data_IF_832130788005
#
_entry.id   IF_832130788005
#
_cell.length_a   1.000
_cell.length_b   1.000
_cell.length_c   1.000
_cell.angle_alpha   90.00
_cell.angle_beta   90.00
_cell.angle_gamma   90.00
#
_symmetry.space_group_name_H-M   'P 1'
#
loop_
_entity.id
_entity.type
_entity.pdbx_description
1 polymer ?
#
# COMPACT_ATOMS: atom_id res chain seq x y z
N UNK A 1 2.35 -2.49 16.40
CA UNK A 1 3.20 -2.51 15.21
C UNK A 1 3.15 -2.96 14.40
N UNK A 2 2.72 -2.66 12.86
CA UNK A 2 2.30 -3.44 11.99
C UNK A 2 3.53 -4.43 11.56
N UNK A 3 2.96 -5.92 11.23
CA UNK A 3 4.29 -6.86 10.80
C UNK A 3 4.49 -6.65 9.07
N UNK A 4 3.43 -5.96 8.41
CA UNK A 4 3.78 -5.24 6.78
C UNK A 4 4.85 -4.52 6.65
N UNK A 5 4.75 -3.15 7.55
CA UNK A 5 5.74 -1.92 7.28
C UNK A 5 6.45 -2.06 9.06
N UNK A 6 7.79 -1.87 8.70
CA UNK A 6 9.01 -1.94 9.67
C UNK A 6 9.09 -0.52 10.11
N UNK A 7 9.30 -0.33 11.15
CA UNK A 7 9.40 1.08 11.54
C UNK A 7 10.42 2.24 11.01
N UNK A 8 11.21 1.76 10.56
CA UNK A 8 12.43 2.13 9.65
C UNK A 8 12.04 2.78 8.32
N UNK A 9 10.57 2.34 8.14
CA UNK A 9 10.09 3.18 6.66
C UNK A 9 9.01 3.95 6.85
N UNK A 10 8.12 3.78 8.25
CA UNK A 10 7.13 4.78 8.63
C UNK A 10 7.86 6.30 8.82
N UNK A 11 9.15 6.39 8.74
CA UNK A 11 9.65 7.90 8.63
C UNK A 11 9.45 8.31 7.03
N UNK A 12 9.50 7.46 6.11
CA UNK A 12 9.94 7.83 4.65
C UNK A 12 8.43 7.94 3.81
N UNK A 13 7.86 7.85 4.42
CA UNK A 13 5.86 7.62 3.88
C UNK A 13 5.60 8.83 4.38
N UNK A 14 5.15 10.01 3.44
CA UNK A 14 4.60 10.99 3.96
C UNK A 14 2.92 10.79 4.48
N UNK A 15 2.22 11.47 5.73
CA UNK A 15 1.60 11.49 6.34
C UNK A 15 0.26 12.21 5.84
N UNK A 16 -0.77 11.63 5.93
CA UNK A 16 -2.17 12.13 5.11
C UNK A 16 -2.45 13.29 4.81
N UNK A 17 -2.75 13.36 3.69
CA UNK A 17 -2.79 14.41 3.27
C UNK A 17 -1.55 15.56 2.41
N UNK A 18 -0.38 14.99 3.10
CA UNK A 18 0.58 15.52 2.65
C UNK A 18 0.95 15.68 1.20
N UNK A 19 0.56 14.50 0.67
CA UNK A 19 0.52 14.93 -1.47
C UNK A 19 -0.76 15.28 -1.72
N UNK A 20 -0.96 15.91 -0.76
CA UNK A 20 -2.47 16.81 -1.56
C UNK A 20 -2.29 17.20 -2.87
N UNK A 21 -2.92 17.54 -4.07
CA UNK A 21 -2.64 18.44 -4.94
C UNK A 21 -1.29 17.82 -6.11
N UNK A 22 -0.55 16.81 -5.38
CA UNK A 22 0.78 16.06 -6.56
C UNK A 22 0.13 15.01 -7.25
N UNK A 23 -0.46 15.18 -8.89
CA UNK A 23 -0.91 14.47 -9.51
C UNK A 23 0.17 12.72 -10.33
N UNK A 24 0.85 12.90 -9.66
CA UNK A 24 1.88 11.94 -9.89
C UNK A 24 2.55 11.76 -8.11
N UNK A 25 2.29 11.41 -7.26
CA UNK A 25 2.61 10.94 -6.12
C UNK A 25 3.23 9.67 -6.02
N UNK A 26 4.31 9.59 -4.83
CA UNK A 26 4.79 8.11 -4.81
C UNK A 26 4.27 7.02 -4.03
N UNK A 27 3.92 5.85 -4.56
CA UNK A 27 4.10 4.70 -4.02
C UNK A 27 5.35 4.37 -3.42
N UNK A 28 5.01 4.19 -2.03
CA UNK A 28 6.38 3.86 -1.58
C UNK A 28 6.08 2.66 -0.66
N UNK A 29 5.23 2.03 -0.77
CA UNK A 29 5.20 0.28 -0.07
C UNK A 29 4.12 -0.75 -0.65
N UNK A 30 4.85 -1.75 -1.52
CA UNK A 30 3.79 -2.38 -2.12
C UNK A 30 3.34 -3.60 -1.56
N UNK A 31 2.16 -3.67 -1.06
CA UNK A 31 1.50 -5.13 -0.37
C UNK A 31 1.11 -6.22 -1.66
N UNK A 32 0.91 -6.99 -1.18
CA UNK A 32 0.44 -8.27 -2.30
C UNK A 32 -0.08 -9.38 -1.17
N UNK A 33 -1.03 -9.85 -2.15
CA UNK A 33 -1.31 -11.70 -1.66
C UNK A 33 -0.92 -12.26 -2.70
N UNK A 34 -0.07 -13.69 -1.84
CA UNK A 34 0.61 -14.36 -2.47
C UNK A 34 -0.41 -15.32 -3.76
N UNK A 35 -1.68 -15.48 -2.58
CA UNK A 35 -2.44 -16.56 -3.98
C UNK A 35 -3.53 -16.17 -4.38
N UNK A 36 -3.30 -14.91 -4.29
CA UNK A 36 -4.80 -14.07 -5.33
C UNK A 36 -4.19 -12.82 -5.75
N UNK A 37 -4.79 -12.02 -6.68
CA UNK A 37 -4.38 -10.92 -7.63
C UNK A 37 -4.43 -9.70 -6.93
N UNK A 38 -4.44 -8.95 -5.78
CA UNK A 38 -4.95 -8.23 -5.44
C UNK A 38 -3.27 -7.44 -4.64
N UNK A 39 -3.27 -6.21 -4.89
CA UNK A 39 -1.83 -5.89 -4.55
C UNK A 39 -2.34 -3.91 -4.02
N UNK A 40 -1.73 -3.65 -2.97
CA UNK A 40 -2.23 -2.52 -2.28
C UNK A 40 -0.49 -1.87 -2.37
N UNK A 41 -0.61 -0.41 -2.46
CA UNK A 41 0.50 0.43 -3.24
C UNK A 41 0.34 1.91 -2.31
N UNK A 42 1.01 1.54 -0.81
CA UNK A 42 0.95 2.77 0.15
C UNK A 42 1.48 4.38 -0.66
N UNK A 43 0.69 5.09 -0.41
CA UNK A 43 1.12 6.51 -0.95
C UNK A 43 1.21 7.23 0.25
N UNK A 44 0.27 7.53 1.23
CA UNK A 44 0.45 8.41 2.81
C UNK A 44 -0.06 6.79 3.83
N UNK A 45 0.41 7.63 4.90
CA UNK A 45 0.02 7.08 6.25
C UNK A 45 -0.07 7.62 7.55
N UNK A 46 -0.89 7.55 8.03
CA UNK A 46 -1.43 8.19 9.06
C UNK A 46 -0.64 8.20 10.27
N UNK A 47 0.07 9.72 10.87
CA UNK A 47 0.93 9.16 11.57
C UNK A 47 0.83 9.54 12.85
N UNK A 48 -0.55 9.80 12.97
CA UNK A 48 -1.49 9.25 14.40
C UNK A 48 -1.60 8.08 14.90
N UNK A 49 -1.91 7.36 14.12
CA UNK A 49 -2.37 5.69 14.73
C UNK A 49 -1.87 5.16 13.70
N UNK A 50 -0.56 5.40 12.91
CA UNK A 50 0.57 4.22 12.07
C UNK A 50 -0.45 2.98 11.41
N UNK A 51 -1.91 2.91 11.22
CA UNK A 51 -2.85 2.25 10.78
C UNK A 51 -3.45 2.84 9.40
N UNK A 52 -4.03 3.88 9.49
CA UNK A 52 -4.40 4.43 8.04
C UNK A 52 -3.66 4.87 6.75
N UNK A 53 -4.33 4.26 5.94
CA UNK A 53 -3.15 4.55 4.99
C UNK A 53 -4.41 5.00 3.60
N UNK A 54 -3.43 5.67 2.72
CA UNK A 54 -4.05 6.49 1.22
C UNK A 54 -3.48 5.39 0.27
N UNK A 55 -3.85 5.35 -0.70
CA UNK A 55 -3.46 4.14 -1.27
C UNK A 55 -3.95 4.06 -2.43
N UNK A 56 -3.17 3.19 -3.71
CA UNK A 56 -3.38 2.43 -4.93
C UNK A 56 -4.12 1.39 -4.50
N UNK A 57 -5.56 0.89 -4.74
CA UNK A 57 -5.51 -0.66 -4.48
C UNK A 57 -5.67 -1.39 -5.94
N UNK A 58 -5.39 -2.34 -6.49
CA UNK A 58 -5.42 -3.36 -7.75
C UNK A 58 -5.94 -4.46 -7.45
N UNK A 59 -7.40 -4.91 -7.98
CA UNK A 59 -7.56 -6.28 -7.13
C UNK A 59 -9.26 -6.08 -8.72
N UNK A 60 -10.26 -6.28 -8.48
CA UNK A 60 -11.47 -6.68 -9.02
C UNK A 60 -11.32 -5.54 -9.87
N UNK A 61 -11.57 -3.93 -9.03
CA UNK A 61 -11.53 -2.40 -9.63
C UNK A 61 -10.44 -2.01 -8.68
N UNK A 62 -9.44 -1.26 -9.56
CA UNK A 62 -8.71 -0.33 -9.14
C UNK A 62 -8.92 0.86 -8.86
N UNK A 63 -8.48 1.45 -7.51
CA UNK A 63 -8.84 2.55 -7.08
C UNK A 63 -7.91 3.42 -6.74
N UNK A 64 -8.01 4.29 -6.30
CA UNK A 64 -7.34 5.74 -5.33
C UNK A 64 -8.31 5.69 -3.61
N UNK A 65 -7.56 5.17 -2.54
CA UNK A 65 -8.71 5.11 -1.50
C UNK A 65 -8.09 4.77 -0.49
N UNK A 66 -8.79 4.50 0.42
CA UNK A 66 -8.18 4.94 2.09
C UNK A 66 -8.42 2.77 2.70
N UNK A 67 -7.18 2.74 3.16
CA UNK A 67 -7.27 0.86 3.95
C UNK A 67 -6.47 1.31 4.96
N UNK A 68 -6.80 0.04 6.19
CA UNK A 68 -6.42 0.05 7.24
C UNK A 68 -5.35 -1.21 6.96
N UNK A 69 -4.10 -0.97 7.71
CA UNK A 69 -3.25 -2.25 7.68
C UNK A 69 -3.74 -3.18 8.87
N UNK A 70 -4.38 -3.02 9.50
CA UNK A 70 -4.85 -3.79 10.21
C UNK A 70 -6.11 -4.81 9.98
N UNK A 71 -6.62 -4.17 9.28
CA UNK A 71 -7.75 -5.16 8.57
C UNK A 71 -6.76 -6.25 7.46
N UNK A 72 -5.90 -5.07 6.56
CA UNK A 72 -4.86 -5.89 5.69
C UNK A 72 -4.47 -7.23 6.29
N UNK A 73 -3.80 -7.22 7.80
CA UNK A 73 -3.41 -8.29 8.69
C UNK A 73 -4.07 -9.38 8.72
N UNK A 74 -5.61 -9.15 8.98
CA UNK A 74 -6.06 -10.31 9.27
C UNK A 74 -6.96 -10.79 8.03
N UNK A 75 -6.62 -10.26 6.80
CA UNK A 75 -7.23 -10.61 5.62
C UNK A 75 -6.03 -12.24 5.31
N UNK A 76 -7.03 -12.98 4.84
CA UNK A 76 -6.51 -14.11 4.04
C UNK A 76 -6.48 -14.57 2.69
N UNK A 77 -5.46 -14.60 1.79
CA UNK A 77 -6.49 -15.25 0.38
C UNK A 77 -7.32 -16.40 0.41
N UNK A 78 -6.85 -17.34 -1.31
CA UNK A 78 -8.00 -18.45 -0.86
C UNK A 78 -7.43 -20.05 -0.41
N UNK A 79 -5.68 -19.43 -0.46
CA UNK A 79 -5.18 -20.91 -0.24
C UNK A 79 -4.78 -20.66 1.66
N UNK A 80 -5.33 -19.82 2.21
CA UNK A 80 -4.76 -19.85 3.59
C UNK A 80 -3.90 -18.31 3.51
N UNK A 81 -3.46 -18.09 2.82
CA UNK A 81 -1.85 -16.72 2.78
C UNK A 81 -2.52 -15.82 3.16
N UNK A 82 -1.93 -15.23 4.15
CA UNK A 82 -1.08 -14.04 4.58
C UNK A 82 -1.01 -12.87 3.29
N UNK A 83 -1.74 -11.29 2.82
CA UNK A 83 -0.55 -10.39 2.61
C UNK A 83 0.73 -10.18 3.18
N UNK A 84 1.77 -10.03 2.34
CA UNK A 84 3.11 -9.70 2.42
C UNK A 84 3.30 -8.55 2.17
N UNK A 85 4.73 -8.15 2.19
CA UNK A 85 5.41 -7.01 1.92
C UNK A 85 6.22 -7.21 -0.05
N UNK A 86 6.64 -6.44 -0.25
CA UNK A 86 7.42 -6.20 -1.56
C UNK A 86 8.69 -6.13 -1.10
N UNK A 87 9.25 -7.20 -0.60
CA UNK A 87 10.70 -6.36 -0.11
C UNK A 87 11.78 -6.10 -1.22
N UNK A 88 11.64 -5.92 -2.46
CA UNK A 88 12.59 -5.48 -3.59
C UNK A 88 11.28 -4.41 -4.43
N UNK A 89 10.87 -3.67 -3.60
CA UNK A 89 9.70 -2.78 -4.60
C UNK A 89 10.59 -1.52 -3.67
N UNK A 90 10.63 -0.64 -4.82
CA UNK A 90 11.39 0.58 -4.85
C UNK A 90 10.43 1.57 -4.90
N UNK A 91 10.33 2.69 -3.47
CA UNK A 91 9.67 3.90 -4.23
C UNK A 91 9.40 4.33 -5.73
N UNK A 92 8.54 4.22 -6.35
CA UNK A 92 7.45 4.08 -7.52
C UNK A 92 6.32 5.31 -7.94
N UNK A 93 6.98 6.12 -8.70
CA UNK A 93 5.45 7.00 -9.07
C UNK A 93 4.23 6.48 -9.73
N UNK A 94 3.33 7.08 -8.95
CA UNK A 94 1.79 6.14 -9.23
C UNK A 94 1.91 6.44 -10.58
N UNK A 95 1.69 6.63 -11.63
CA UNK A 95 1.66 6.76 -12.78
C UNK A 95 2.38 5.77 -13.70
N UNK A 96 3.65 5.56 -13.04
CA UNK A 96 4.41 4.14 -13.78
C UNK A 96 3.80 2.84 -13.53
N UNK A 97 3.05 2.81 -12.08
CA UNK A 97 2.11 1.53 -11.49
C UNK A 97 1.39 1.35 -12.56
N UNK A 98 0.37 2.69 -12.96
CA UNK A 98 -0.90 2.25 -13.75
C UNK A 98 -0.65 2.25 -14.90
N UNK A 99 0.54 2.32 -15.53
CA UNK A 99 1.24 1.99 -16.89
C UNK A 99 1.20 0.64 -16.68
N UNK A 100 1.73 -0.20 -15.65
CA UNK A 100 2.33 -1.58 -15.79
C UNK A 100 1.30 -2.22 -15.21
N UNK A 101 -0.11 -2.08 -15.52
CA UNK A 101 -1.63 -2.91 -15.39
C UNK A 101 -1.51 -3.56 -16.48
N UNK A 102 -1.02 -3.83 -17.45
CA UNK A 102 -0.86 -4.78 -18.78
C UNK A 102 -1.55 -6.25 -18.42
#
# INVERSE_FOLDING_TARGET
MSKLIPDELLSSIPGLYETEGSLNPICHIKLFTPDSNWTWYIIELSKANTNTCYGYVNGLDSELGYFDLSELEAVYGPLGLSIERDVSFEPTPFATIKKNEI
#
